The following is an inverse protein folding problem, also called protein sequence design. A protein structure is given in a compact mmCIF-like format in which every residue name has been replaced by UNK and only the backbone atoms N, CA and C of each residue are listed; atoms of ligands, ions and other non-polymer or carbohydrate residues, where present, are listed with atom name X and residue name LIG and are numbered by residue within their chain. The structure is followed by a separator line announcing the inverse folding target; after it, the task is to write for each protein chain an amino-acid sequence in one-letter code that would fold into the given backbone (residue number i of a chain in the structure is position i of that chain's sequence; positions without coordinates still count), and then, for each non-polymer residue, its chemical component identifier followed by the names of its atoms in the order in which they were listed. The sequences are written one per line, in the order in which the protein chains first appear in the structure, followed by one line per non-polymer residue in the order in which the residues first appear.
data_IF_545545355088
#
_entry.id   IF_545545355088
#
_cell.length_a   1.000
_cell.length_b   1.000
_cell.length_c   1.000
_cell.angle_alpha   90.00
_cell.angle_beta   90.00
_cell.angle_gamma   90.00
#
_symmetry.space_group_name_H-M   'P 1'
#
loop_
_entity.id
_entity.type
_entity.pdbx_description
1 polymer ?
#
# COMPACT_ATOMS: atom_id res chain seq x y z
N UNK A 1 1.42 5.10 -21.34
CA UNK A 1 0.12 5.14 -20.33
C UNK A 1 0.72 5.01 -19.58
N UNK A 2 2.02 3.92 -18.98
CA UNK A 2 2.32 3.03 -18.19
C UNK A 2 3.16 4.64 -17.29
N UNK A 3 3.77 5.34 -17.52
CA UNK A 3 4.40 6.14 -17.03
C UNK A 3 3.55 7.28 -16.33
N UNK A 4 2.29 7.17 -17.03
CA UNK A 4 1.57 8.56 -16.06
C UNK A 4 1.13 7.77 -15.02
N UNK A 5 0.69 6.47 -14.94
CA UNK A 5 0.04 5.87 -14.05
C UNK A 5 0.61 5.67 -12.67
N UNK A 6 1.93 5.49 -13.01
CA UNK A 6 3.46 5.68 -12.10
C UNK A 6 3.51 7.36 -11.69
N UNK A 7 3.28 7.67 -12.21
CA UNK A 7 3.36 9.29 -11.26
C UNK A 7 2.24 10.27 -10.90
N UNK A 8 1.17 9.20 -11.31
CA UNK A 8 -0.42 9.58 -10.11
C UNK A 8 -0.21 8.84 -9.03
N UNK A 9 -0.06 7.70 -9.29
CA UNK A 9 0.34 7.00 -8.20
C UNK A 9 1.13 7.69 -6.92
N UNK A 10 2.32 7.50 -7.88
CA UNK A 10 3.64 8.76 -6.65
C UNK A 10 2.97 10.39 -5.89
N UNK A 11 2.52 10.62 -7.30
CA UNK A 11 1.65 11.93 -6.81
C UNK A 11 0.67 11.75 -5.56
N UNK A 12 -0.07 11.26 -6.12
CA UNK A 12 -1.16 11.06 -4.39
C UNK A 12 -0.29 10.62 -3.70
N UNK A 13 0.25 9.18 -3.34
CA UNK A 13 1.37 9.29 -2.28
C UNK A 13 2.07 10.24 -1.51
N UNK A 14 2.57 10.93 -2.44
CA UNK A 14 3.60 11.92 -2.00
C UNK A 14 2.35 13.28 -1.25
N UNK A 15 1.19 13.16 -2.17
CA UNK A 15 0.53 14.83 -1.42
C UNK A 15 -0.09 13.81 -0.30
N UNK A 16 -0.40 12.93 -0.57
CA UNK A 16 -0.94 12.01 1.03
C UNK A 16 -0.04 11.95 2.42
N UNK A 17 1.25 11.80 2.34
CA UNK A 17 2.03 10.68 2.91
C UNK A 17 3.47 11.91 3.15
N UNK A 18 3.59 12.13 2.36
CA UNK A 18 4.80 12.78 2.30
C UNK A 18 5.26 14.49 2.92
N UNK A 19 4.26 14.69 3.67
CA UNK A 19 3.99 16.11 4.17
C UNK A 19 5.11 16.35 5.26
N UNK A 20 5.80 15.57 6.31
CA UNK A 20 7.14 15.89 6.85
C UNK A 20 8.40 15.08 6.53
N UNK A 21 8.11 13.45 5.77
CA UNK A 21 9.42 13.13 5.69
C UNK A 21 9.51 12.60 4.23
N UNK A 22 10.35 12.66 3.81
CA UNK A 22 10.48 12.49 2.05
C UNK A 22 9.96 10.73 1.99
N UNK A 23 9.10 10.32 0.75
CA UNK A 23 8.88 9.17 0.91
C UNK A 23 9.80 8.34 -0.04
N UNK A 24 10.36 7.28 0.82
CA UNK A 24 11.21 6.39 0.86
C UNK A 24 10.45 4.82 0.46
N UNK A 25 9.92 5.11 -0.73
CA UNK A 25 9.35 3.98 -0.96
C UNK A 25 9.48 2.69 -2.48
N UNK A 26 9.89 1.70 -2.54
CA UNK A 26 10.26 1.10 -3.58
C UNK A 26 9.04 0.57 -3.57
N UNK A 27 8.56 0.01 -4.73
CA UNK A 27 6.97 -0.63 -5.02
C UNK A 27 6.83 -1.69 -6.37
N UNK A 28 6.74 -2.36 -6.70
CA UNK A 28 6.61 -3.68 -7.73
C UNK A 28 4.95 -3.67 -7.90
N UNK A 29 4.14 -3.58 -8.82
CA UNK A 29 2.98 -3.94 -9.00
C UNK A 29 3.14 -4.88 -10.40
N UNK A 30 2.51 -5.88 -9.99
CA UNK A 30 2.30 -7.44 -11.62
C UNK A 30 0.89 -7.48 -11.86
N UNK A 31 0.42 -7.32 -13.27
CA UNK A 31 -0.73 -7.76 -13.67
C UNK A 31 -0.54 -9.26 -13.97
N UNK A 32 -0.50 -10.21 -12.92
CA UNK A 32 -0.60 -11.76 -13.33
C UNK A 32 -1.26 -12.20 -14.54
N UNK A 33 -0.31 -12.77 -15.51
CA UNK A 33 -0.62 -13.16 -16.45
C UNK A 33 -1.46 -12.55 -17.82
N UNK A 34 -0.68 -11.42 -17.53
CA UNK A 34 -1.27 -10.29 -18.55
C UNK A 34 0.00 -10.52 -19.63
N UNK A 35 -0.29 -11.61 -20.71
CA UNK A 35 -0.02 -11.59 -22.02
C UNK A 35 -0.08 -10.36 -23.20
N UNK A 36 -0.88 -9.49 -22.72
CA UNK A 36 -1.34 -8.23 -23.71
C UNK A 36 -0.95 -7.48 -23.11
N UNK A 37 -0.81 -5.95 -23.72
CA UNK A 37 -0.60 -4.76 -23.31
C UNK A 37 -1.76 -4.03 -22.18
N UNK A 38 -1.62 -3.75 -20.95
CA UNK A 38 -2.72 -3.15 -20.58
C UNK A 38 -2.77 -1.87 -20.93
N UNK A 39 -3.83 -1.71 -21.79
CA UNK A 39 -3.73 -0.25 -21.93
C UNK A 39 -5.19 0.50 -21.65
N UNK A 40 -4.88 1.45 -21.31
CA UNK A 40 -5.84 2.92 -20.54
C UNK A 40 -5.72 2.68 -18.63
N UNK A 41 -6.57 3.79 -18.56
CA UNK A 41 -6.22 3.87 -16.70
C UNK A 41 -7.21 3.78 -15.95
N UNK A 42 -7.68 2.30 -16.47
CA UNK A 42 -9.58 1.91 -15.65
C UNK A 42 -8.49 1.20 -14.87
N UNK A 43 -7.65 0.24 -14.55
CA UNK A 43 -7.00 -0.11 -13.58
C UNK A 43 -5.87 0.41 -12.30
N UNK A 44 -6.19 2.10 -12.63
CA UNK A 44 -5.64 2.62 -11.61
C UNK A 44 -5.56 2.60 -10.04
N UNK A 45 -7.05 2.70 -10.29
CA UNK A 45 -7.75 2.82 -8.61
C UNK A 45 -7.27 1.69 -8.08
N UNK A 46 -7.38 0.13 -8.83
CA UNK A 46 -7.03 -0.88 -8.12
C UNK A 46 -5.13 -1.36 -7.80
N UNK A 47 -4.83 -1.04 -8.77
CA UNK A 47 -3.50 -0.71 -8.51
C UNK A 47 -3.02 0.15 -6.97
N UNK A 48 -3.88 1.27 -6.55
CA UNK A 48 -3.55 1.86 -5.71
C UNK A 48 -4.16 1.21 -4.33
N UNK A 49 -5.37 0.50 -4.43
CA UNK A 49 -5.56 -0.21 -3.49
C UNK A 49 -5.07 -1.03 -2.76
N UNK A 50 -4.31 -1.40 -3.96
CA UNK A 50 -3.29 -3.22 -3.90
C UNK A 50 -2.25 -2.65 -3.14
N UNK A 51 -1.42 -1.01 -3.35
CA UNK A 51 -0.61 -0.12 -2.66
C UNK A 51 -0.84 -0.10 -1.53
N UNK A 52 -1.54 0.70 -1.19
CA UNK A 52 -2.43 0.95 -0.01
C UNK A 52 -2.57 -0.32 0.86
N UNK A 53 -3.09 -1.30 0.81
CA UNK A 53 -3.63 -2.48 1.29
C UNK A 53 -1.86 -3.37 1.57
N UNK A 54 -0.47 -3.51 1.16
CA UNK A 54 0.43 -3.82 1.09
C UNK A 54 1.14 -2.85 2.17
N UNK A 55 0.98 -1.43 2.10
CA UNK A 55 1.31 -0.15 2.97
C UNK A 55 0.69 -0.70 5.11
N UNK A 56 -0.52 -0.70 4.48
CA UNK A 56 -1.40 -0.72 5.85
C UNK A 56 -1.26 -2.09 6.37
N UNK A 57 -0.68 -3.52 5.52
CA UNK A 57 -1.02 -4.83 6.23
C UNK A 57 -2.38 -5.05 6.05
N UNK A 58 -3.22 -4.93 5.40
CA UNK A 58 -4.61 -4.70 5.21
C UNK A 58 -5.18 -5.79 4.58
N UNK A 59 -5.87 -6.85 4.64
CA UNK A 59 -6.14 -7.75 3.24
C UNK A 59 -7.34 -7.26 2.84
N UNK A 60 -7.49 -7.29 1.74
CA UNK A 60 -8.53 -7.46 0.51
C UNK A 60 -9.26 -8.30 0.47
N UNK A 61 -10.90 -7.87 0.25
CA UNK A 61 -11.34 -9.07 0.51
C UNK A 61 -11.18 -9.52 -1.49
N UNK A 62 -11.88 -10.46 -1.59
CA UNK A 62 -11.04 -10.99 -3.34
C UNK A 62 -12.41 -11.76 -3.94
N UNK A 63 -13.74 -11.03 -2.78
CA UNK A 63 -15.22 -11.11 -3.30
C UNK A 63 -15.47 -10.17 -4.36
N UNK A 64 -14.42 -9.21 -4.60
CA UNK A 64 -15.01 -7.50 -5.09
C UNK A 64 -13.93 -7.94 -6.15
N UNK A 65 -14.32 -7.43 -7.12
CA UNK A 65 -13.47 -6.92 -8.85
C UNK A 65 -13.43 -5.26 -8.60
N UNK A 66 -12.43 -4.63 -9.03
CA UNK A 66 -12.64 -2.97 -9.10
C UNK A 66 -12.04 -2.53 -10.18
N UNK A 67 -12.82 -1.31 -10.83
CA UNK A 67 -12.83 -0.68 -12.24
C UNK A 67 -12.92 0.83 -11.90
N UNK A 68 -11.52 1.40 -12.85
CA UNK A 68 -11.91 2.71 -12.21
C UNK A 68 -10.45 3.39 -12.65
N UNK A 69 -10.27 4.73 -13.20
CA UNK A 69 -9.49 5.12 -13.22
C UNK A 69 -9.31 6.30 -11.59
N UNK A 70 -7.82 7.04 -11.77
CA UNK A 70 -7.54 7.65 -10.22
C UNK A 70 -6.58 8.81 -11.17
N UNK A 71 -7.18 10.06 -10.63
CA UNK A 71 -6.12 11.04 -10.37
C UNK A 71 -5.02 11.18 -9.30
N UNK A 72 -4.18 12.18 -8.69
CA UNK A 72 -3.13 12.52 -7.82
C UNK A 72 -4.04 12.81 -6.92
N UNK A 73 -5.35 13.63 -6.66
CA UNK A 73 -6.10 13.58 -5.74
C UNK A 73 -6.92 12.82 -4.94
N UNK A 74 -6.91 11.60 -5.55
CA UNK A 74 -7.65 9.79 -5.08
C UNK A 74 -8.82 9.98 -5.89
N UNK A 75 -9.52 10.84 -6.75
CA UNK A 75 -10.81 10.90 -7.01
C UNK A 75 -11.03 9.74 -8.31
N UNK A 76 -12.02 8.85 -8.13
CA UNK A 76 -12.15 8.10 -8.86
C UNK A 76 -13.17 8.53 -9.91
N UNK A 77 -12.38 8.31 -11.43
CA UNK A 77 -12.92 8.56 -12.58
C UNK A 77 -13.38 7.63 -13.58
N UNK A 78 -14.32 8.22 -14.43
CA UNK A 78 -15.06 7.66 -15.25
C UNK A 78 -14.51 6.54 -16.44
N UNK A 79 -14.38 5.60 -16.43
CA UNK A 79 -13.83 4.72 -17.47
C UNK A 79 -14.96 4.01 -18.71
N UNK A 80 -14.16 3.78 -19.82
CA UNK A 80 -15.07 2.93 -20.92
C UNK A 80 -15.07 1.45 -20.41
N UNK A 81 -16.31 0.67 -21.15
CA UNK A 81 -16.62 -0.84 -20.76
C UNK A 81 -17.06 -1.05 -19.99
N UNK A 82 -17.66 -0.38 -19.25
CA UNK A 82 -18.28 -0.53 -17.51
C UNK A 82 -18.79 -1.56 -17.50
N UNK A 83 -19.71 -1.94 -18.53
CA UNK A 83 -21.03 -3.09 -18.27
C UNK A 83 -20.09 -4.42 -18.83
N UNK A 84 -19.56 -4.14 -19.90
CA UNK A 84 -18.45 -5.30 -20.06
C UNK A 84 -17.88 -5.92 -19.00
N UNK A 85 -17.17 -5.01 -17.87
CA UNK A 85 -16.22 -5.61 -16.93
C UNK A 85 -17.17 -6.01 -15.64
N UNK A 86 -18.85 -5.55 -15.59
CA UNK A 86 -19.39 -6.13 -14.51
C UNK A 86 -19.78 -7.15 -14.62
N UNK A 87 -19.92 -7.24 -16.38
CA UNK A 87 -20.45 -8.85 -17.03
C UNK A 87 -19.21 -9.86 -16.54
N UNK A 88 -18.38 -9.30 -16.89
CA UNK A 88 -17.30 -10.66 -16.70
C UNK A 88 -16.68 -11.19 -15.68
N UNK A 89 -16.93 -10.56 -14.55
CA UNK A 89 -17.03 -10.37 -13.06
C UNK A 89 -17.77 -11.45 -12.65
N UNK A 90 -19.29 -11.39 -13.41
CA UNK A 90 -20.61 -11.45 -12.39
C UNK A 90 -20.32 -12.86 -13.07
N UNK A 91 -19.83 -13.32 -14.12
CA UNK A 91 -20.02 -14.54 -15.41
C UNK A 91 -19.11 -15.47 -14.48
N UNK A 92 -18.02 -14.87 -13.97
CA UNK A 92 -16.80 -15.69 -13.26
C UNK A 92 -17.42 -16.10 -11.51
N UNK A 93 -18.23 -14.84 -11.26
CA UNK A 93 -18.82 -15.18 -9.75
C UNK A 93 -20.04 -16.42 -9.81
N UNK A 94 -20.26 -16.26 -11.26
CA UNK A 94 -21.76 -17.03 -11.45
C UNK A 94 -21.11 -19.07 -11.61
N UNK A 95 -20.00 -18.69 -12.38
CA UNK A 95 -19.66 -20.16 -12.57
C UNK A 95 -18.86 -20.88 -11.60
N UNK A 96 -18.59 -19.68 -10.90
CA UNK A 96 -17.99 -20.75 -9.05
C UNK A 96 -19.05 -20.60 -8.29
N UNK A 97 -20.24 -20.35 -8.25
CA UNK A 97 -21.50 -20.04 -7.10
C UNK A 97 -21.72 -18.59 -6.91
N UNK A 98 -22.46 -17.94 -6.77
CA UNK A 98 -22.46 -16.57 -5.88
C UNK A 98 -22.81 -16.91 -4.82
N UNK A 99 -22.31 -16.08 -3.74
CA UNK A 99 -22.67 -16.42 -2.05
C UNK A 99 -22.86 -14.97 -1.72
N UNK A 100 -23.52 -13.92 -2.61
CA UNK A 100 -24.07 -12.51 -1.95
C UNK A 100 -22.61 -11.76 -1.59
N UNK A 101 -21.94 -12.18 -1.36
CA UNK A 101 -20.61 -11.55 -1.33
C UNK A 101 -20.01 -10.89 -1.85
N UNK A 102 -20.15 -11.43 -3.51
CA UNK A 102 -19.37 -10.82 -4.46
C UNK A 102 -20.17 -9.56 -4.96
N UNK A 103 -19.11 -8.74 -5.74
CA UNK A 103 -19.68 -7.46 -6.15
C UNK A 103 -18.45 -6.54 -7.20
N UNK A 104 -19.24 -5.14 -7.38
CA UNK A 104 -17.74 -4.84 -8.13
C UNK A 104 -17.77 -2.87 -7.73
N UNK A 105 -16.63 -2.45 -7.45
CA UNK A 105 -16.17 -1.00 -7.40
C UNK A 105 -16.41 -0.45 -8.81
N UNK A 106 -17.47 0.53 -8.71
CA UNK A 106 -17.06 1.39 -10.30
C UNK A 106 -17.38 3.09 -9.40
N UNK A 107 -16.57 3.93 -10.86
CA UNK A 107 -16.94 5.13 -10.79
C UNK A 107 -18.09 5.38 -10.52
N UNK A 108 -18.61 5.96 -9.94
CA UNK A 108 -19.63 7.01 -9.27
C UNK A 108 -20.31 7.48 -10.78
N UNK A 109 -19.26 8.46 -11.56
CA UNK A 109 -19.54 9.09 -12.88
C UNK A 109 -19.98 7.94 -13.91
N UNK A 110 -19.91 6.60 -13.81
CA UNK A 110 -20.27 5.60 -14.56
C UNK A 110 -21.60 4.97 -14.46
N UNK A 111 -22.41 5.62 -13.08
CA UNK A 111 -24.06 5.16 -12.91
C UNK A 111 -24.94 5.27 -13.97
N UNK A 112 -24.73 6.62 -14.53
CA UNK A 112 -25.73 6.18 -15.93
C UNK A 112 -25.58 5.97 -16.94
N UNK A 113 -24.55 5.37 -17.20
CA UNK A 113 -23.76 4.65 -18.64
C UNK A 113 -24.30 2.92 -18.12
N UNK A 114 -25.18 2.94 -16.92
CA UNK A 114 -25.16 1.41 -16.36
C UNK A 114 -26.41 0.91 -18.21
N UNK A 115 -26.40 0.12 -18.55
CA UNK A 115 -26.83 -1.03 -19.43
C UNK A 115 -27.01 -2.26 -18.70
N UNK A 116 -26.77 -2.90 -18.20
CA UNK A 116 -26.43 -4.10 -17.29
C UNK A 116 -27.79 -5.44 -17.94
N UNK A 117 -27.14 -6.66 -18.39
CA UNK A 117 -28.30 -7.71 -18.80
C UNK A 117 -29.09 -7.73 -17.59
N UNK A 118 -30.20 -8.37 -17.65
CA UNK A 118 -31.21 -8.56 -16.66
C UNK A 118 -31.17 -9.74 -15.38
N UNK A 119 -30.35 -10.45 -16.06
CA UNK A 119 -30.21 -11.70 -15.05
C UNK A 119 -28.90 -11.26 -13.88
N UNK A 120 -27.98 -10.04 -13.93
CA UNK A 120 -27.42 -9.31 -13.21
C UNK A 120 -28.52 -8.42 -12.22
N UNK A 121 -29.59 -7.26 -12.91
CA UNK A 121 -30.10 -7.16 -12.37
C UNK A 121 -30.68 -7.79 -11.37
N UNK A 122 -31.11 -8.74 -11.37
CA UNK A 122 -31.79 -9.83 -11.02
C UNK A 122 -31.07 -10.25 -9.64
N UNK A 123 -30.13 -10.87 -9.93
CA UNK A 123 -29.14 -10.78 -8.90
C UNK A 123 -29.01 -9.74 -7.68
N UNK A 124 -28.59 -8.72 -8.10
CA UNK A 124 -28.28 -7.34 -7.52
C UNK A 124 -29.62 -7.63 -6.55
N UNK A 125 -30.78 -7.66 -7.23
CA UNK A 125 -32.69 -7.52 -6.28
C UNK A 125 -32.36 -8.27 -5.16
N UNK A 126 -31.90 -9.56 -5.39
CA UNK A 126 -31.76 -10.78 -4.78
C UNK A 126 -30.60 -10.60 -3.87
N UNK A 127 -29.92 -9.27 -3.85
CA UNK A 127 -28.94 -9.31 -3.00
C UNK A 127 -27.61 -10.52 -3.02
N UNK A 128 -27.39 -11.41 -4.35
CA UNK A 128 -26.78 -12.16 -4.79
C UNK A 128 -25.06 -11.78 -5.37
N UNK A 129 -25.08 -10.75 -5.84
CA UNK A 129 -24.11 -9.45 -6.44
C UNK A 129 -24.60 -8.01 -5.86
N UNK A 130 -23.31 -7.59 -6.38
CA UNK A 130 -23.23 -6.07 -5.61
C UNK A 130 -22.46 -4.65 -6.18
N UNK A 131 -23.01 -4.23 -6.62
CA UNK A 131 -22.16 -2.62 -7.15
C UNK A 131 -22.51 -1.70 -6.66
N UNK A 132 -21.12 -0.61 -6.24
CA UNK A 132 -20.26 0.08 -5.36
C UNK A 132 -20.15 0.94 -6.16
N UNK A 133 -21.28 1.95 -6.14
CA UNK A 133 -20.06 3.28 -6.82
C UNK A 133 -19.71 3.81 -5.63
N UNK A 134 -18.34 4.79 -6.14
CA UNK A 134 -17.28 5.15 -5.33
C UNK A 134 -17.01 6.53 -5.77
N UNK A 135 -16.64 7.57 -5.03
CA UNK A 135 -16.11 8.55 -5.82
C UNK A 135 -14.41 9.00 -5.32
N UNK A 136 -14.10 8.17 -4.51
CA UNK A 136 -12.76 8.25 -3.98
C UNK A 136 -11.86 7.16 -3.51
N UNK A 137 -10.56 6.95 -3.68
CA UNK A 137 -9.92 5.67 -2.93
C UNK A 137 -10.48 5.73 -1.87
N UNK A 138 -10.86 6.26 -0.79
CA UNK A 138 -10.81 6.11 0.57
C UNK A 138 -12.07 5.50 1.18
N UNK A 139 -12.78 5.67 0.11
CA UNK A 139 -14.70 4.29 -0.04
C UNK A 139 -14.50 3.67 -0.15
N UNK A 140 -13.80 3.45 -1.57
CA UNK A 140 -13.28 2.13 -2.02
C UNK A 140 -11.71 1.24 -1.23
N UNK A 141 -11.32 1.50 -0.42
CA UNK A 141 -10.57 0.79 0.59
C UNK A 141 -11.38 0.12 1.63
N UNK A 142 -12.09 1.25 2.51
CA UNK A 142 -13.04 0.91 3.41
C UNK A 142 -14.01 -0.29 2.94
N UNK A 143 -14.74 -0.26 1.63
CA UNK A 143 -15.39 -1.68 1.28
C UNK A 143 -14.49 -2.70 1.33
N UNK A 144 -13.46 -2.62 0.76
CA UNK A 144 -12.30 -3.84 -0.20
C UNK A 144 -11.43 -4.44 1.63
N UNK A 145 -11.79 -3.32 2.44
CA UNK A 145 -10.83 -4.13 3.48
C UNK A 145 -11.87 -4.35 5.07
N UNK A 146 -12.69 -3.67 5.09
CA UNK A 146 -14.02 -3.19 5.94
C UNK A 146 -13.15 -2.50 7.49
N UNK A 147 -12.17 -1.91 6.88
CA UNK A 147 -11.19 -0.83 7.82
C UNK A 147 -11.41 0.90 7.44
N UNK A 148 -11.83 1.74 8.13
CA UNK A 148 -12.11 3.27 7.60
C UNK A 148 -10.62 3.48 7.39
N UNK A 149 -11.11 4.20 5.80
CA UNK A 149 -9.98 4.95 5.82
C UNK A 149 -9.29 6.00 6.65
N UNK A 150 -9.89 6.92 7.29
CA UNK A 150 -9.43 7.14 8.33
C UNK A 150 -9.09 8.49 7.86
N UNK A 151 -9.64 10.14 8.32
CA UNK A 151 -8.62 11.32 7.69
C UNK A 151 -7.76 12.02 8.62
N UNK A 152 -6.38 12.87 8.29
CA UNK A 152 -6.01 13.75 9.30
C UNK A 152 -7.01 14.39 9.94
N UNK A 153 -6.93 14.64 11.18
CA UNK A 153 -6.78 15.91 12.31
C UNK A 153 -6.34 16.88 11.93
N UNK A 154 -6.31 17.88 12.70
CA UNK A 154 -6.00 19.55 12.29
C UNK A 154 -4.33 19.48 12.62
N UNK A 155 -3.94 19.30 12.84
CA UNK A 155 -2.41 18.58 13.02
C UNK A 155 -1.61 17.50 11.77
N UNK A 156 -2.49 16.97 11.10
CA UNK A 156 -2.04 16.16 9.67
C UNK A 156 -2.03 14.74 10.21
N UNK A 157 -2.49 14.38 11.59
CA UNK A 157 -2.36 12.52 11.95
C UNK A 157 -3.21 12.51 11.86
N UNK A 158 -3.16 10.66 11.51
CA UNK A 158 -4.37 10.26 10.97
C UNK A 158 -4.46 9.20 12.34
N UNK A 159 -6.13 8.57 12.65
CA UNK A 159 -5.95 7.78 13.70
C UNK A 159 -5.36 6.42 13.25
N UNK A 160 -4.52 5.86 14.27
CA UNK A 160 -3.88 4.69 14.21
C UNK A 160 -4.14 3.24 13.68
N UNK A 161 -6.03 3.53 13.82
CA UNK A 161 -6.11 1.64 13.34
C UNK A 161 -6.80 2.14 12.14
N UNK A 162 -6.75 3.10 11.41
CA UNK A 162 -7.12 3.22 10.42
C UNK A 162 -6.51 2.61 8.62
N UNK A 163 -6.58 2.72 7.60
CA UNK A 163 -6.07 2.23 6.41
C UNK A 163 -4.93 3.41 6.32
N UNK A 164 -4.96 4.65 6.89
CA UNK A 164 -4.21 6.01 6.21
C UNK A 164 -3.19 5.84 7.36
N UNK A 165 -3.71 5.50 8.65
CA UNK A 165 -2.91 5.96 10.06
C UNK A 165 -2.17 4.21 9.97
N UNK A 166 -1.95 3.40 9.32
CA UNK A 166 -1.45 2.11 9.53
C UNK A 166 0.06 2.50 8.29
N UNK A 167 -0.95 2.87 6.95
CA UNK A 167 0.24 3.31 6.29
C UNK A 167 1.13 4.51 6.66
N UNK A 168 0.80 5.59 7.47
CA UNK A 168 1.78 6.55 7.84
C UNK A 168 2.97 6.11 8.88
N UNK A 169 2.32 5.20 9.95
CA UNK A 169 2.81 4.25 10.46
C UNK A 169 4.07 3.13 9.91
N UNK A 170 3.66 2.60 8.56
CA UNK A 170 4.79 1.76 8.06
C UNK A 170 5.62 2.68 7.46
N UNK A 171 5.42 3.89 6.66
CA UNK A 171 6.15 4.54 6.26
C UNK A 171 7.29 5.29 7.23
N UNK A 172 6.54 5.89 8.61
CA UNK A 172 7.87 6.09 9.16
C UNK A 172 8.66 5.11 9.90
N UNK A 173 8.73 4.05 10.25
CA UNK A 173 8.99 2.50 10.82
C UNK A 173 10.35 2.11 9.60
N UNK A 174 9.78 2.69 8.55
CA UNK A 174 10.70 2.66 7.19
C UNK A 174 11.68 3.79 7.12
N UNK A 175 11.38 4.58 6.94
CA UNK A 175 12.73 6.06 7.09
C UNK A 175 13.44 5.59 8.02
N UNK A 176 12.60 5.16 9.68
CA UNK A 176 13.64 5.28 10.39
C UNK A 176 15.37 3.74 10.34
N UNK A 177 14.58 3.02 10.01
CA UNK A 177 15.25 1.57 9.95
C UNK A 177 16.43 2.06 8.01
N UNK A 178 16.30 3.20 7.54
CA UNK A 178 16.82 3.39 6.33
C UNK A 178 18.18 4.18 7.01
N UNK A 179 17.47 5.40 7.94
CA UNK A 179 18.22 6.30 8.67
C UNK A 179 19.33 5.94 9.42
N UNK A 180 18.85 4.73 10.41
CA UNK A 180 19.65 3.70 10.67
C UNK A 180 20.56 3.17 10.30
N UNK A 181 20.25 2.32 8.94
CA UNK A 181 20.96 2.18 8.10
C UNK A 181 22.21 2.78 7.62
N UNK A 182 22.19 3.91 7.06
CA UNK A 182 22.80 4.93 6.58
C UNK A 182 23.75 5.94 7.58
N UNK A 183 23.38 5.69 9.30
CA UNK A 183 24.43 6.15 10.12
C UNK A 183 26.15 5.52 10.22
N UNK A 184 26.70 5.95 10.18
CA UNK A 184 28.09 5.52 10.44
C UNK A 184 27.75 4.52 11.33
N UNK A 185 28.96 3.37 11.53
CA UNK A 185 28.81 2.51 12.46
C UNK A 185 29.55 3.25 13.82
N UNK A 186 28.95 3.23 15.18
CA UNK A 186 29.20 3.52 16.40
C UNK A 186 30.22 3.37 16.36
N UNK A 187 31.90 4.35 16.54
CA UNK A 187 32.81 3.93 17.29
C UNK A 187 32.84 2.89 18.49
N UNK A 188 33.31 1.73 18.37
CA UNK A 188 33.40 1.30 19.90
C UNK A 188 34.49 1.99 20.60
N UNK A 189 34.59 2.36 21.72
CA UNK A 189 35.58 3.50 22.73
C UNK A 189 36.10 1.95 23.35
N UNK A 190 37.53 1.84 22.75
CA UNK A 190 38.70 1.01 23.13
C UNK A 190 38.70 1.75 24.80
N UNK A 191 37.91 1.19 25.84
CA UNK A 191 38.45 1.49 27.21
C UNK A 191 39.86 1.29 27.44
N UNK A 192 40.94 1.88 27.27
CA UNK A 192 42.24 2.26 27.62
C UNK A 192 42.16 2.17 29.01
N UNK A 193 41.83 1.31 29.75
CA UNK A 193 42.26 1.01 31.18
C UNK A 193 43.49 0.04 31.44
N UNK A 194 44.42 0.13 31.91
CA UNK A 194 45.37 -0.96 32.15
C UNK A 194 46.24 -1.32 30.89
N UNK A 195 47.38 -0.40 31.24
CA UNK A 195 49.27 -1.13 31.51
C UNK A 195 50.10 -0.19 31.49
N UNK A 196 50.24 0.28 33.38
CA UNK A 196 51.66 0.69 33.67
C UNK A 196 52.18 -0.63 33.87
N UNK A 197 53.27 -0.36 33.15
CA UNK A 197 54.66 -1.13 34.08
C UNK A 197 56.00 -0.20 34.59
N UNK A 198 55.39 -0.50 36.32
CA UNK A 198 56.58 -0.32 36.93
C UNK A 198 57.44 -1.11 37.17
N UNK A 199 58.83 -1.02 36.19
CA UNK A 199 60.02 -1.95 36.51
C UNK A 199 60.15 -1.75 37.73
N UNK A 200 60.19 -2.57 38.66
CA UNK A 200 60.91 -2.90 39.82
C UNK A 200 62.39 -3.64 39.39
N UNK A 201 63.30 -3.29 40.08
CA UNK A 201 64.69 -4.45 39.75
C UNK A 201 65.03 -4.09 41.46
N UNK A 202 64.87 -5.73 41.61
CA UNK A 202 65.41 -6.44 42.47
C UNK A 202 65.40 -7.85 42.09
N UNK A 203 66.73 -8.48 42.10
CA UNK A 203 67.54 -9.61 42.58
C UNK A 203 68.65 -9.80 42.13
N UNK A 204 69.59 -9.66 42.70
CA UNK A 204 70.36 -10.53 43.86
C UNK A 204 70.99 -11.42 43.13
N UNK A 205 72.48 -11.23 43.54
CA UNK A 205 73.39 -11.66 44.14
C UNK A 205 74.13 -13.39 43.12
N UNK A 206 75.86 -12.82 42.85
CA UNK A 206 76.83 -13.51 43.31
C UNK A 206 77.16 -14.85 42.98
N UNK A 207 77.97 -15.61 42.19
CA UNK A 207 79.81 -15.09 42.62
C UNK A 207 80.63 -16.35 41.56
N UNK A 208 81.39 -16.58 41.48
CA UNK A 208 82.89 -16.24 41.75
C UNK A 208 83.95 -16.50 40.84
N UNK A 209 85.36 -15.91 40.51
CA UNK A 209 86.27 -16.32 40.41
C UNK A 209 87.09 -16.63 38.99
N UNK A 210 88.19 -15.80 38.33
CA UNK A 210 89.12 -15.89 38.05
C UNK A 210 89.85 -15.02 37.22
#
# INVERSE_FOLDING_TARGET
HHALRVMILSGFLGARYAAENPLSLSATLVFEQSYSGVDGDSASSAELYALLSALANAPIRQSFAVTGSVNQYGEVQAIGGVNEKIEGFFELCEARGLTGKQGVLIPKANVENLMLRQDIVEAVRKNLFQIYPVTHIDEGIEILTGIAAGAPDEKGEYPAETINGRVVKRLLDWSEKQRAFAAPPKEIETDKTDMNPEITNTDDEREPDT
#
